data_IF_710941113718
#
_entry.id   IF_710941113718
#
_cell.length_a   1.000
_cell.length_b   1.000
_cell.length_c   1.000
_cell.angle_alpha   90.00
_cell.angle_beta   90.00
_cell.angle_gamma   90.00
#
_symmetry.space_group_name_H-M   'P 1'
#
loop_
_entity.id
_entity.type
_entity.pdbx_description
1 polymer ?
#
# COMPACT_ATOMS: atom_id res chain seq x y z
N UNK A 1 10.00 -3.40 17.19
CA UNK A 1 9.91 -2.47 15.82
C UNK A 1 8.82 -1.35 16.29
N UNK A 2 9.23 -0.05 16.02
CA UNK A 2 8.46 1.29 16.18
C UNK A 2 8.04 1.32 14.75
N UNK A 3 6.51 1.32 15.22
CA UNK A 3 5.81 1.57 13.94
C UNK A 3 5.78 2.87 13.12
N UNK A 4 6.75 3.59 13.86
CA UNK A 4 6.81 5.17 13.34
C UNK A 4 7.60 5.47 12.57
N UNK A 5 8.48 4.09 12.13
CA UNK A 5 9.76 3.98 11.37
C UNK A 5 8.72 3.82 9.69
N UNK A 6 7.84 3.41 10.12
CA UNK A 6 7.32 2.50 8.81
C UNK A 6 6.36 4.28 7.84
N UNK A 7 6.76 3.98 6.61
CA UNK A 7 6.39 4.82 5.74
C UNK A 7 4.73 4.31 4.89
N UNK A 8 3.82 4.97 4.83
CA UNK A 8 2.56 4.25 4.03
C UNK A 8 2.43 4.98 2.94
N UNK A 9 2.43 4.88 1.58
CA UNK A 9 1.98 5.18 0.31
C UNK A 9 0.51 4.90 -0.10
N UNK A 10 -0.42 5.31 -0.68
CA UNK A 10 -1.26 5.06 -1.08
C UNK A 10 -1.56 5.05 -2.60
N UNK A 11 -1.61 3.91 -3.14
CA UNK A 11 -1.86 3.95 -4.69
C UNK A 11 -3.23 4.01 -5.05
N UNK A 12 -3.83 4.79 -5.31
CA UNK A 12 -4.92 4.95 -6.09
C UNK A 12 -5.28 4.86 -7.54
N UNK A 13 -5.71 3.50 -8.30
CA UNK A 13 -6.20 3.09 -9.52
C UNK A 13 -7.23 3.83 -9.84
N UNK A 14 -6.87 5.46 -10.60
CA UNK A 14 -7.82 6.23 -10.69
C UNK A 14 -8.84 5.64 -11.53
N UNK A 15 -7.98 4.93 -12.83
CA UNK A 15 -8.91 4.71 -13.77
C UNK A 15 -9.43 3.67 -14.22
N UNK A 16 -10.13 3.05 -13.40
CA UNK A 16 -10.93 1.80 -13.42
C UNK A 16 -12.31 2.21 -13.00
N UNK A 17 -13.06 3.59 -12.09
CA UNK A 17 -13.81 3.69 -11.55
C UNK A 17 -14.63 5.42 -11.88
N UNK A 18 -14.49 5.62 -13.21
CA UNK A 18 -15.16 6.77 -13.77
C UNK A 18 -14.96 8.01 -12.68
N UNK A 19 -15.18 9.08 -12.22
CA UNK A 19 -15.71 10.08 -11.99
C UNK A 19 -15.10 9.80 -10.06
N UNK A 20 -14.94 9.01 -9.77
CA UNK A 20 -14.76 8.19 -8.22
C UNK A 20 -13.20 7.79 -8.04
N UNK A 21 -12.46 8.04 -9.59
CA UNK A 21 -11.09 7.81 -9.55
C UNK A 21 -10.43 9.24 -10.04
N UNK A 22 -11.31 10.64 -9.07
CA UNK A 22 -10.51 11.35 -9.34
C UNK A 22 -9.70 11.81 -8.17
N UNK A 23 -8.45 12.70 -8.55
CA UNK A 23 -7.32 12.98 -7.46
C UNK A 23 -8.44 13.70 -6.12
N UNK A 24 -8.83 14.70 -6.77
CA UNK A 24 -9.89 15.34 -5.71
C UNK A 24 -11.14 14.90 -4.81
N UNK A 25 -11.71 13.67 -5.54
CA UNK A 25 -12.70 12.50 -4.65
C UNK A 25 -11.77 12.01 -3.41
N UNK A 26 -10.57 11.37 -4.50
CA UNK A 26 -9.66 10.52 -3.23
C UNK A 26 -9.39 11.49 -1.67
N UNK A 27 -9.00 12.57 -2.50
CA UNK A 27 -8.18 13.92 -1.53
C UNK A 27 -8.86 14.19 -0.51
N UNK A 28 -10.31 14.20 -0.82
CA UNK A 28 -11.00 15.23 0.06
C UNK A 28 -11.62 13.54 0.88
N UNK A 29 -11.89 12.32 0.29
CA UNK A 29 -11.77 11.29 1.10
C UNK A 29 -11.23 10.79 2.21
N UNK A 30 -9.70 11.37 1.86
CA UNK A 30 -8.92 10.82 3.45
C UNK A 30 -9.31 12.15 4.03
N UNK A 31 -9.26 13.32 3.94
CA UNK A 31 -9.18 14.53 4.75
C UNK A 31 -10.58 14.25 5.92
N UNK A 32 -11.41 13.64 5.14
CA UNK A 32 -12.81 13.48 5.93
C UNK A 32 -12.37 12.21 6.93
N UNK A 33 -11.31 11.17 6.66
CA UNK A 33 -11.21 9.99 7.56
C UNK A 33 -9.96 10.66 8.07
N UNK A 34 -9.62 11.36 8.16
CA UNK A 34 -8.27 12.40 8.86
C UNK A 34 -6.65 11.48 8.66
N UNK A 35 -7.30 10.86 7.31
CA UNK A 35 -5.76 10.09 6.35
C UNK A 35 -4.55 10.86 6.23
N UNK A 36 -3.00 11.20 6.73
CA UNK A 36 -2.38 12.06 6.20
C UNK A 36 -1.10 11.31 5.12
N UNK A 37 -1.88 10.34 4.79
CA UNK A 37 -0.47 9.83 4.06
C UNK A 37 -0.40 9.95 2.60
N UNK A 38 0.98 10.16 1.78
CA UNK A 38 0.96 10.31 0.54
C UNK A 38 0.30 9.62 -0.14
N UNK A 39 -0.45 9.82 -1.63
CA UNK A 39 -1.41 9.30 -2.76
C UNK A 39 -0.70 9.76 -3.54
N UNK A 40 -0.74 8.30 -4.53
CA UNK A 40 -0.04 8.80 -6.04
C UNK A 40 -0.79 8.21 -7.26
N UNK A 41 -1.14 8.47 -8.10
CA UNK A 41 -1.57 7.77 -8.73
C UNK A 41 -0.89 6.29 -9.55
N UNK A 42 -2.09 5.59 -9.23
CA UNK A 42 -1.69 4.05 -10.11
C UNK A 42 -2.38 3.97 -11.55
N UNK A 43 -1.42 3.85 -12.19
CA UNK A 43 -1.50 3.73 -14.01
C UNK A 43 -1.47 2.53 -13.77
N UNK A 44 -1.60 1.84 -15.23
CA UNK A 44 -1.19 0.83 -15.88
C UNK A 44 -0.62 -0.04 -15.57
N UNK A 45 1.14 0.93 -16.11
CA UNK A 45 2.82 0.63 -15.41
C UNK A 45 2.59 -0.06 -14.29
N UNK A 46 2.37 0.58 -13.30
CA UNK A 46 1.98 0.14 -11.14
C UNK A 46 1.50 -1.26 -11.14
N UNK A 47 0.45 -0.89 -12.16
CA UNK A 47 -0.64 -2.49 -12.19
C UNK A 47 0.41 -3.44 -12.57
N UNK A 48 1.12 -3.43 -13.96
CA UNK A 48 1.54 -4.24 -14.88
C UNK A 48 2.48 -4.80 -13.97
N UNK A 49 3.05 -3.93 -13.25
CA UNK A 49 4.65 -4.01 -12.99
C UNK A 49 4.33 -4.78 -11.22
N UNK A 50 3.40 -4.41 -10.57
CA UNK A 50 3.00 -5.24 -9.44
C UNK A 50 2.15 -6.54 -9.36
N UNK A 51 1.78 -6.71 -10.99
CA UNK A 51 0.65 -7.83 -11.30
C UNK A 51 -0.43 -7.50 -10.15
N UNK A 52 -1.08 -6.41 -10.18
CA UNK A 52 -2.58 -6.00 -9.61
C UNK A 52 -3.64 -6.24 -10.31
N UNK A 53 -3.98 -7.30 -10.33
CA UNK A 53 -5.59 -8.40 -10.69
C UNK A 53 -6.86 -7.72 -10.22
N UNK A 54 -6.58 -7.39 -8.79
CA UNK A 54 -7.94 -7.12 -7.92
C UNK A 54 -7.51 -6.07 -6.94
N UNK A 55 -8.02 -4.90 -6.70
CA UNK A 55 -8.04 -3.54 -4.91
C UNK A 55 -8.69 -4.84 -3.68
N UNK A 56 -8.37 -4.42 -2.92
CA UNK A 56 -6.93 -3.99 -2.41
C UNK A 56 -5.93 -4.83 -2.67
N UNK A 57 -4.93 -4.52 -2.67
CA UNK A 57 -3.28 -5.01 -3.02
C UNK A 57 -2.75 -4.41 -1.79
N UNK A 58 -1.39 -4.75 -1.00
CA UNK A 58 -1.13 -4.12 -0.41
C UNK A 58 0.81 -4.89 -0.71
N UNK A 59 1.80 -3.67 -0.57
CA UNK A 59 3.25 -4.23 -1.25
C UNK A 59 3.70 -3.52 0.13
N UNK A 60 4.82 -4.73 0.93
CA UNK A 60 5.86 -4.36 2.03
C UNK A 60 7.29 -4.73 1.78
N UNK A 61 8.11 -3.30 1.65
CA UNK A 61 9.40 -3.09 1.22
C UNK A 61 10.25 -2.85 2.57
N UNK A 62 11.51 -3.61 2.30
CA UNK A 62 12.68 -3.16 3.58
C UNK A 62 13.07 -1.94 3.60
N UNK A 63 14.11 -1.26 3.99
CA UNK A 63 14.57 -0.30 4.32
C UNK A 63 15.92 -0.21 2.96
N UNK A 64 16.09 -1.58 1.92
CA UNK A 64 16.42 -1.25 0.88
C UNK A 64 16.07 -1.57 -0.05
N UNK A 65 14.80 -1.06 -0.40
CA UNK A 65 13.95 -1.12 -1.05
C UNK A 65 13.26 -2.70 -1.77
N UNK A 66 13.65 -3.69 -1.08
CA UNK A 66 13.56 -4.99 -1.30
C UNK A 66 11.78 -5.29 -1.18
N UNK A 67 10.97 -5.95 -2.32
CA UNK A 67 9.95 -6.47 -1.73
C UNK A 67 9.85 -7.88 -0.83
N UNK A 68 9.46 -7.67 0.62
CA UNK A 68 9.72 -8.69 1.44
C UNK A 68 8.30 -9.57 1.70
N UNK A 69 7.26 -8.79 1.33
CA UNK A 69 5.91 -9.58 1.00
C UNK A 69 5.17 -8.38 0.41
N UNK A 70 4.19 -9.50 -0.08
CA UNK A 70 3.04 -9.25 -1.06
C UNK A 70 1.53 -9.70 -0.76
N UNK A 71 0.71 -9.04 -0.61
CA UNK A 71 -0.85 -9.31 -0.41
C UNK A 71 -1.68 -8.85 -1.43
N UNK A 72 -2.08 -9.66 -2.40
CA UNK A 72 -3.29 -9.37 -3.30
C UNK A 72 -4.24 -10.03 -2.59
N UNK A 73 -5.58 -9.02 -3.23
CA UNK A 73 -7.04 -9.56 -2.67
C UNK A 73 -7.14 -10.94 -3.49
N UNK A 74 -7.05 -11.48 -4.24
CA UNK A 74 -6.73 -12.60 -5.12
C UNK A 74 -6.44 -13.94 -4.29
N UNK A 75 -5.49 -13.89 -3.31
CA UNK A 75 -4.81 -14.40 -2.64
C UNK A 75 -5.46 -14.71 -1.25
N UNK A 76 -6.08 -13.74 -0.50
CA UNK A 76 -6.29 -14.37 0.52
C UNK A 76 -6.96 -12.35 1.54
N UNK A 77 -7.41 -12.49 2.53
CA UNK A 77 -7.63 -11.59 3.16
C UNK A 77 -5.56 -10.61 3.59
N UNK A 78 -6.29 -9.02 4.03
CA UNK A 78 -5.29 -8.16 4.05
C UNK A 78 -4.85 -9.00 5.34
N UNK A 79 -3.15 -8.55 5.63
CA UNK A 79 -2.40 -8.89 6.81
C UNK A 79 -2.97 -8.28 8.18
N UNK A 80 -2.87 -9.27 9.26
CA UNK A 80 -2.87 -8.04 10.42
C UNK A 80 -2.17 -7.38 10.70
N UNK A 81 -2.30 -6.43 12.02
CA UNK A 81 -0.74 -5.40 12.26
C UNK A 81 0.02 -6.65 13.25
N UNK A 82 -0.04 -7.75 13.61
CA UNK A 82 1.06 -8.60 14.17
C UNK A 82 1.70 -9.17 13.06
N UNK A 83 1.06 -9.37 12.15
CA UNK A 83 1.60 -10.15 10.64
C UNK A 83 2.75 -9.48 10.35
N UNK A 84 2.17 -8.10 9.83
CA UNK A 84 2.88 -7.01 9.45
C UNK A 84 3.70 -6.43 10.11
N UNK A 85 4.13 -6.06 11.43
CA UNK A 85 5.14 -6.13 12.13
C UNK A 85 5.88 -7.16 12.25
N UNK A 86 5.97 -8.98 12.42
CA UNK A 86 6.75 -9.50 11.64
C UNK A 86 7.43 -9.34 10.93
N UNK A 87 6.87 -8.90 9.86
CA UNK A 87 7.20 -9.01 8.48
C UNK A 87 8.18 -7.83 8.47
N UNK A 88 8.17 -7.04 9.30
CA UNK A 88 9.10 -5.83 9.33
C UNK A 88 10.56 -5.67 10.31
N UNK A 89 9.87 -7.00 11.44
CA UNK A 89 10.95 -7.10 12.83
C UNK A 89 11.81 -8.24 12.17
N UNK A 90 11.83 -9.30 11.15
CA UNK A 90 12.02 -10.10 11.04
C UNK A 90 13.44 -9.53 9.85
N UNK A 91 14.19 -8.87 9.50
CA UNK A 91 15.25 -8.11 8.95
C UNK A 91 15.65 -7.20 9.96
N UNK A 92 15.53 -6.51 11.11
CA UNK A 92 16.29 -5.61 11.93
C UNK A 92 17.33 -6.28 12.32
N UNK A 93 18.03 -7.25 12.31
CA UNK A 93 19.39 -8.20 12.56
C UNK A 93 20.32 -8.13 11.37
N UNK A 94 20.87 -6.88 11.26
CA UNK A 94 22.28 -6.32 11.17
C UNK A 94 22.40 -5.24 10.50
N UNK A 95 22.46 -4.37 11.39
CA UNK A 95 23.71 -3.09 11.45
C UNK A 95 24.07 -3.06 12.75
#
# INVERSE_FOLDING_TARGET
MDLSDVRVVLVNAFEDYGERGSERAMRALLAERGIRWPVVAGDASLRRLFRVRQIPSLFVFDGDGRLVRAFRRSEGPPPTREELASYLSARGGTR
#
